data_IF_694298665488
#
_entry.id   IF_694298665488
#
_cell.length_a   1.000
_cell.length_b   1.000
_cell.length_c   1.000
_cell.angle_alpha   90.00
_cell.angle_beta   90.00
_cell.angle_gamma   90.00
#
_symmetry.space_group_name_H-M   'P 1'
#
loop_
_entity.id
_entity.type
_entity.pdbx_description
1 polymer ?
#
# COMPACT_ATOMS: atom_id res chain seq x y z
N UNK A 1 32.17 3.71 4.97
CA UNK A 1 30.71 3.57 4.10
C UNK A 1 30.60 2.89 5.03
N UNK A 2 29.98 3.00 6.56
CA UNK A 2 29.17 2.09 7.30
C UNK A 2 27.78 1.80 7.12
N UNK A 3 27.58 0.54 6.45
CA UNK A 3 26.55 -0.30 6.08
C UNK A 3 25.93 -0.59 7.49
N UNK A 4 26.03 -0.57 8.75
CA UNK A 4 25.67 -0.82 9.82
C UNK A 4 24.35 -0.50 10.26
N UNK A 5 22.89 -1.52 9.85
CA UNK A 5 21.61 -0.88 10.36
C UNK A 5 22.31 -0.91 12.03
N UNK A 6 20.63 -0.36 12.08
CA UNK A 6 20.88 -0.03 13.29
C UNK A 6 20.58 -1.96 14.14
N UNK A 7 21.23 -1.81 15.38
CA UNK A 7 21.31 -3.12 16.12
C UNK A 7 20.16 -3.59 16.41
N UNK A 8 19.85 -5.17 15.63
CA UNK A 8 19.00 -6.17 15.86
C UNK A 8 18.04 -6.05 15.44
N UNK A 9 17.78 -7.05 14.63
CA UNK A 9 16.01 -7.22 13.76
C UNK A 9 14.90 -6.70 14.57
N UNK A 10 15.05 -7.35 15.69
CA UNK A 10 13.74 -7.28 16.92
C UNK A 10 13.77 -5.36 17.51
N UNK A 11 14.85 -4.69 17.40
CA UNK A 11 14.94 -3.33 17.72
C UNK A 11 14.17 -2.48 16.55
N UNK A 12 14.55 -2.79 15.38
CA UNK A 12 14.21 -2.25 14.31
C UNK A 12 12.33 -2.68 14.30
N UNK A 13 12.25 -3.72 14.91
CA UNK A 13 10.92 -4.33 14.34
C UNK A 13 9.69 -2.75 14.91
N UNK A 14 10.32 -2.97 16.58
CA UNK A 14 9.84 -2.35 17.44
C UNK A 14 9.89 -0.59 17.39
N UNK A 15 10.54 0.27 16.40
CA UNK A 15 10.90 0.92 15.68
C UNK A 15 9.67 1.54 14.72
N UNK A 16 10.04 0.53 13.72
CA UNK A 16 8.79 0.28 12.62
C UNK A 16 7.78 0.37 12.84
N UNK A 17 7.27 -0.64 13.79
CA UNK A 17 5.55 -0.52 14.65
C UNK A 17 5.33 0.79 15.18
N UNK A 18 6.28 2.05 15.28
CA UNK A 18 5.91 3.01 16.30
C UNK A 18 5.49 4.00 14.85
N UNK A 19 6.30 3.89 13.70
CA UNK A 19 6.20 4.59 12.79
C UNK A 19 4.95 4.40 11.99
N UNK A 20 4.43 3.15 12.16
CA UNK A 20 3.38 2.67 11.27
C UNK A 20 2.24 3.03 12.23
N UNK A 21 1.96 2.82 13.34
CA UNK A 21 1.06 3.00 14.01
C UNK A 21 0.95 4.77 14.43
N UNK A 22 1.82 6.02 14.12
CA UNK A 22 1.56 7.22 13.57
C UNK A 22 0.59 7.16 12.81
N UNK A 23 1.08 6.56 11.77
CA UNK A 23 0.36 6.38 10.25
C UNK A 23 -1.23 6.00 10.58
N UNK A 24 -1.69 4.92 11.49
CA UNK A 24 -2.98 5.40 11.98
C UNK A 24 -3.69 6.11 12.09
N UNK A 25 -3.34 6.83 13.14
CA UNK A 25 -3.59 7.86 14.13
C UNK A 25 -4.06 8.61 12.87
N UNK A 26 -2.86 9.31 12.40
CA UNK A 26 -3.05 10.56 10.99
C UNK A 26 -4.15 10.29 10.37
N UNK A 27 -4.28 8.85 9.90
CA UNK A 27 -4.87 8.38 8.62
C UNK A 27 -6.69 8.51 9.11
N UNK A 28 -6.62 8.07 10.42
CA UNK A 28 -8.38 8.17 11.14
C UNK A 28 -8.51 9.46 10.99
N UNK A 29 -7.71 10.08 11.40
CA UNK A 29 -8.08 11.88 11.41
C UNK A 29 -8.78 12.18 10.29
N UNK A 30 -7.70 11.93 9.34
CA UNK A 30 -8.32 12.25 7.81
C UNK A 30 -9.92 11.93 7.43
N UNK A 31 -9.94 10.67 7.63
CA UNK A 31 -10.92 9.83 7.41
C UNK A 31 -12.29 10.91 8.45
N UNK A 32 -12.51 11.15 9.10
CA UNK A 32 -12.92 12.33 10.16
C UNK A 32 -13.18 13.59 9.45
N UNK A 33 -12.41 14.47 8.77
CA UNK A 33 -12.03 15.62 8.21
C UNK A 33 -13.30 15.36 6.71
N UNK A 34 -13.04 13.85 5.92
CA UNK A 34 -13.74 13.72 4.53
C UNK A 34 -15.31 13.42 4.84
N UNK A 35 -15.86 13.38 6.34
CA UNK A 35 -17.39 13.73 6.44
C UNK A 35 -17.54 14.93 5.96
N UNK A 36 -17.56 15.72 5.26
CA UNK A 36 -18.08 16.91 4.93
C UNK A 36 -17.61 16.89 3.27
N UNK A 37 -18.60 16.49 2.04
CA UNK A 37 -18.62 17.14 0.79
C UNK A 37 -20.00 16.66 0.01
N UNK A 38 -20.86 17.36 0.31
CA UNK A 38 -22.23 16.75 -0.38
C UNK A 38 -22.59 17.15 -1.59
N UNK A 39 -21.90 15.91 -2.14
CA UNK A 39 -22.32 16.18 -3.71
C UNK A 39 -22.94 14.64 -4.06
N UNK A 40 -24.54 14.68 -3.94
CA UNK A 40 -24.65 13.70 -4.31
C UNK A 40 -25.25 12.77 -3.25
N UNK A 41 -26.26 13.01 -2.03
CA UNK A 41 -26.42 12.01 -1.19
C UNK A 41 -28.06 11.48 -1.85
N UNK A 42 -27.90 10.15 -1.59
CA UNK A 42 -29.53 9.74 -2.15
C UNK A 42 -30.30 9.95 -0.73
N UNK A 43 -31.57 10.57 -1.24
CA UNK A 43 -32.98 10.61 -0.08
C UNK A 43 -33.10 9.03 0.15
N UNK A 44 -33.22 9.04 1.85
CA UNK A 44 -33.63 8.02 2.00
C UNK A 44 -35.60 8.29 2.44
N UNK A 45 -36.02 7.73 1.42
CA UNK A 45 -37.19 7.69 1.21
C UNK A 45 -38.01 7.59 2.03
N UNK A 46 -38.32 6.45 2.95
CA UNK A 46 -38.43 5.58 4.00
C UNK A 46 -38.35 6.95 5.42
N UNK A 47 -37.53 7.29 4.76
CA UNK A 47 -37.13 7.56 6.54
C UNK A 47 -37.83 9.25 6.30
N UNK A 48 -37.63 9.82 5.02
CA UNK A 48 -38.49 11.13 4.81
C UNK A 48 -39.72 11.12 4.71
N UNK A 49 -40.25 10.26 4.22
CA UNK A 49 -41.78 10.17 4.28
C UNK A 49 -42.29 9.90 6.11
N UNK A 50 -41.41 9.10 6.86
CA UNK A 50 -41.68 8.79 7.82
C UNK A 50 -41.61 10.25 8.84
N UNK A 51 -40.71 11.09 8.33
CA UNK A 51 -40.12 12.52 9.17
C UNK A 51 -41.62 13.41 8.46
N UNK A 52 -41.63 13.31 7.49
CA UNK A 52 -43.17 13.98 7.06
C UNK A 52 -44.59 13.96 8.03
N UNK A 53 -44.61 12.47 8.20
CA UNK A 53 -46.08 12.42 9.02
C UNK A 53 -46.39 13.36 10.23
N UNK A 54 -45.22 14.47 10.54
CA UNK A 54 -45.40 15.64 11.78
C UNK A 54 -45.66 16.73 11.17
N UNK A 55 -45.77 16.94 9.26
CA UNK A 55 -46.07 17.80 8.62
C UNK A 55 -47.21 17.52 7.58
N UNK A 56 -48.17 16.49 8.07
CA UNK A 56 -49.20 16.40 7.34
C UNK A 56 -49.14 15.29 6.28
N UNK A 57 -47.88 15.05 5.97
CA UNK A 57 -47.03 14.03 4.98
C UNK A 57 -46.51 14.94 3.49
N UNK A 58 -46.52 15.88 4.30
CA UNK A 58 -45.33 16.64 3.15
C UNK A 58 -44.22 16.55 3.60
N UNK A 59 -43.08 16.50 2.60
CA UNK A 59 -42.05 16.15 3.08
C UNK A 59 -41.22 17.16 3.08
N UNK A 60 -41.12 18.26 3.98
CA UNK A 60 -40.73 19.35 4.53
C UNK A 60 -38.95 18.79 4.77
N UNK A 61 -38.29 18.33 5.76
CA UNK A 61 -37.19 17.70 5.47
C UNK A 61 -36.98 16.59 4.71
N UNK A 62 -36.20 16.61 4.00
CA UNK A 62 -35.42 15.31 3.55
C UNK A 62 -34.22 14.97 4.55
N UNK A 63 -34.57 13.98 4.55
CA UNK A 63 -33.67 12.98 5.18
C UNK A 63 -32.50 11.68 4.31
N UNK A 64 -31.08 12.02 4.46
CA UNK A 64 -30.36 11.07 3.46
C UNK A 64 -30.07 10.08 3.83
N UNK A 65 -29.75 9.64 2.73
CA UNK A 65 -28.81 8.17 3.32
C UNK A 65 -27.44 8.78 4.03
N UNK A 66 -27.33 7.60 5.00
CA UNK A 66 -25.73 8.26 5.31
C UNK A 66 -24.49 7.49 4.42
N UNK A 67 -23.87 8.41 3.44
CA UNK A 67 -22.65 7.80 3.08
C UNK A 67 -21.52 7.86 3.65
N UNK A 68 -21.41 6.55 4.51
CA UNK A 68 -20.17 6.21 5.12
C UNK A 68 -18.82 6.46 4.15
N UNK A 69 -18.18 6.95 4.22
CA UNK A 69 -17.07 6.73 3.72
C UNK A 69 -16.29 5.83 3.49
N UNK A 70 -16.09 5.18 2.03
CA UNK A 70 -15.56 4.12 1.70
C UNK A 70 -13.83 4.48 2.61
N UNK A 71 -13.63 3.27 3.55
CA UNK A 71 -12.07 3.39 3.81
C UNK A 71 -11.36 3.41 2.79
N UNK A 72 -9.92 3.92 2.57
CA UNK A 72 -8.94 3.95 1.52
C UNK A 72 -8.70 2.35 1.72
N UNK A 73 -8.57 1.72 0.52
CA UNK A 73 -8.14 0.54 0.22
C UNK A 73 -7.09 0.16 -0.09
N UNK A 74 -5.70 -0.42 1.08
CA UNK A 74 -4.33 -0.37 0.94
C UNK A 74 -4.12 -1.40 0.27
N UNK A 75 -3.32 -1.62 -0.99
CA UNK A 75 -2.27 -2.35 -1.82
C UNK A 75 -0.92 -2.09 -1.64
N UNK A 76 -0.28 -3.28 -0.48
CA UNK A 76 1.02 -3.60 -0.56
C UNK A 76 1.57 -4.59 -1.46
N UNK A 77 2.64 -4.31 -2.04
CA UNK A 77 3.27 -5.14 -3.03
C UNK A 77 5.25 -5.02 -2.62
N UNK A 78 5.34 -6.54 -1.77
CA UNK A 78 6.90 -6.64 -1.20
C UNK A 78 7.79 -7.48 -1.80
N UNK A 79 8.70 -6.67 -2.29
CA UNK A 79 9.54 -7.77 -3.21
C UNK A 79 10.47 -8.25 -2.42
N UNK A 80 10.43 -9.32 -2.26
CA UNK A 80 11.34 -10.27 -0.69
C UNK A 80 12.37 -11.24 -1.81
N UNK A 81 13.10 -11.17 -3.58
CA UNK A 81 13.70 -11.50 -4.02
C UNK A 81 14.98 -11.65 -2.69
N UNK A 82 15.86 -12.30 -3.22
CA UNK A 82 17.16 -12.93 -2.40
C UNK A 82 18.36 -11.73 -2.96
N UNK A 83 17.90 -10.57 -1.80
CA UNK A 83 19.23 -9.85 -1.56
C UNK A 83 19.45 -10.17 0.28
N UNK A 84 19.88 -11.22 0.52
CA UNK A 84 20.11 -11.54 1.65
C UNK A 84 20.51 -10.73 2.69
N UNK A 85 19.63 -9.75 3.52
CA UNK A 85 19.89 -9.77 5.19
C UNK A 85 19.47 -8.65 5.70
N UNK A 86 19.31 -7.56 5.15
CA UNK A 86 19.02 -6.22 5.71
C UNK A 86 17.91 -5.88 5.15
N UNK A 87 17.53 -5.61 3.89
CA UNK A 87 16.09 -4.85 3.49
C UNK A 87 15.24 -5.77 3.27
N UNK A 88 15.18 -6.75 3.05
CA UNK A 88 13.54 -7.76 3.14
C UNK A 88 13.56 -7.68 4.20
N UNK A 89 14.32 -8.12 5.68
CA UNK A 89 14.00 -7.82 6.94
C UNK A 89 13.47 -6.63 7.29
N UNK A 90 14.03 -5.22 6.79
CA UNK A 90 13.29 -3.85 7.02
C UNK A 90 11.86 -4.02 6.36
N UNK A 91 11.62 -4.04 4.97
CA UNK A 91 10.40 -3.93 4.24
C UNK A 91 9.48 -5.11 5.15
N UNK A 92 9.87 -6.96 5.17
CA UNK A 92 8.89 -7.40 5.69
C UNK A 92 8.46 -6.82 7.23
N UNK A 93 9.14 -6.17 7.80
CA UNK A 93 8.63 -5.36 9.55
C UNK A 93 7.79 -4.19 9.08
N UNK A 94 8.22 -3.49 7.63
CA UNK A 94 7.05 -2.38 7.64
C UNK A 94 5.87 -3.02 7.22
N UNK A 95 6.11 -4.02 6.44
CA UNK A 95 4.67 -4.96 5.88
C UNK A 95 4.05 -5.40 6.75
N UNK A 96 4.68 -5.94 8.31
CA UNK A 96 4.08 -6.63 8.82
C UNK A 96 3.36 -5.84 10.26
N UNK A 97 3.85 -4.45 10.21
CA UNK A 97 3.22 -3.23 10.75
C UNK A 97 2.45 -2.96 10.24
N UNK A 98 2.13 -2.59 8.84
CA UNK A 98 1.07 -1.94 8.16
C UNK A 98 0.03 -2.96 8.37
N UNK A 99 0.25 -4.00 8.19
CA UNK A 99 -0.88 -5.49 8.39
C UNK A 99 -1.39 -5.15 9.87
N UNK A 100 -1.03 -5.26 10.73
CA UNK A 100 -1.46 -5.06 12.26
C UNK A 100 -2.19 -3.78 12.23
N UNK A 101 -1.32 -3.18 11.31
CA UNK A 101 -2.22 -1.33 11.92
C UNK A 101 -3.73 -1.24 10.96
N UNK A 102 -3.60 -1.82 10.01
CA UNK A 102 -5.15 -1.85 8.65
C UNK A 102 -5.88 -3.31 8.29
N UNK A 103 -6.48 -3.42 9.34
CA UNK A 103 -7.69 -4.27 8.94
C UNK A 103 -8.59 -4.25 7.82
N UNK A 104 -7.82 -4.02 6.79
CA UNK A 104 -8.69 -3.95 5.18
C UNK A 104 -7.75 -3.33 4.33
N UNK A 105 -7.02 -4.11 4.65
CA UNK A 105 -4.91 -3.96 3.55
C UNK A 105 -5.17 -5.40 2.74
N UNK A 106 -4.89 -5.17 1.36
CA UNK A 106 -4.82 -6.71 0.75
C UNK A 106 -3.23 -6.25 0.27
N UNK A 107 -2.53 -7.62 1.04
CA UNK A 107 -0.84 -7.46 1.12
C UNK A 107 -0.69 -8.72 0.01
N UNK A 108 0.36 -8.38 -0.74
CA UNK A 108 0.83 -8.99 -1.92
C UNK A 108 2.40 -9.18 -1.86
N UNK A 109 2.76 -10.46 -1.78
CA UNK A 109 4.70 -10.56 -1.75
C UNK A 109 4.72 -11.40 -3.43
N UNK A 110 6.55 -11.13 -3.33
CA UNK A 110 6.62 -11.16 -4.75
C UNK A 110 7.86 -11.95 -4.32
N UNK A 111 8.54 -12.80 -5.57
CA UNK A 111 9.87 -12.77 -5.59
C UNK A 111 9.66 -13.07 -7.10
N UNK A 112 9.33 -14.09 -7.93
CA UNK A 112 9.32 -14.67 -9.68
C UNK A 112 7.74 -14.32 -9.77
N UNK A 113 6.98 -14.53 -8.71
CA UNK A 113 5.44 -14.71 -8.92
C UNK A 113 4.62 -13.84 -7.69
N UNK A 114 3.93 -13.09 -8.18
CA UNK A 114 2.59 -12.51 -6.83
C UNK A 114 2.08 -13.51 -6.47
N UNK A 115 2.59 -13.88 -5.18
CA UNK A 115 1.42 -14.34 -4.29
C UNK A 115 0.68 -13.24 -3.39
N UNK A 116 -0.27 -13.05 -3.12
CA UNK A 116 -1.33 -12.67 -2.10
C UNK A 116 -1.32 -13.63 -0.66
N UNK A 117 -0.76 -12.66 0.30
CA UNK A 117 -0.39 -13.11 1.35
C UNK A 117 -1.07 -12.60 2.83
N UNK A 118 -2.35 -11.85 2.68
CA UNK A 118 -3.38 -11.16 2.98
C UNK A 118 -3.67 -12.11 4.34
N UNK A 119 -4.11 -13.83 3.48
CA UNK A 119 -4.53 -14.40 5.10
C UNK A 119 -3.18 -14.94 5.99
N UNK A 120 -2.02 -14.76 5.54
CA UNK A 120 -1.16 -15.40 6.06
C UNK A 120 -0.84 -14.58 7.48
N UNK A 121 -0.45 -13.20 7.02
CA UNK A 121 -0.96 -12.13 8.25
C UNK A 121 -1.75 -11.83 8.89
N UNK A 122 -3.02 -12.91 8.66
CA UNK A 122 -4.21 -12.75 9.21
C UNK A 122 -4.29 -13.68 10.38
N UNK A 123 -3.82 -14.79 10.06
CA UNK A 123 -3.92 -15.96 11.33
C UNK A 123 -2.78 -16.29 11.44
N UNK A 124 -1.79 -15.42 11.47
CA UNK A 124 -0.05 -15.87 12.05
C UNK A 124 0.32 -14.56 12.35
N UNK A 125 0.61 -13.84 13.54
CA UNK A 125 0.97 -12.74 14.20
C UNK A 125 2.36 -13.20 14.64
N UNK A 126 3.14 -14.06 13.91
CA UNK A 126 4.98 -14.66 14.79
C UNK A 126 5.25 -14.15 13.54
N UNK A 127 6.30 -12.95 13.32
CA UNK A 127 6.79 -12.65 12.25
C UNK A 127 8.12 -13.38 11.47
N UNK A 128 8.55 -14.36 12.91
CA UNK A 128 9.65 -15.36 12.19
C UNK A 128 8.79 -16.45 11.40
N UNK A 129 7.84 -16.83 11.70
CA UNK A 129 6.87 -18.22 11.27
C UNK A 129 6.35 -17.35 9.75
N UNK A 130 5.69 -16.17 9.69
CA UNK A 130 5.74 -15.79 8.40
C UNK A 130 6.16 -15.42 7.02
N UNK A 131 8.02 -14.88 8.05
CA UNK A 131 8.97 -15.09 7.13
C UNK A 131 9.18 -16.28 6.78
N UNK A 132 9.28 -17.44 7.57
CA UNK A 132 9.49 -18.99 7.08
C UNK A 132 8.18 -19.13 6.19
N UNK A 133 7.08 -19.38 6.36
CA UNK A 133 5.86 -19.49 5.38
C UNK A 133 6.31 -18.56 4.18
N UNK A 134 6.22 -17.71 4.00
CA UNK A 134 6.29 -16.75 2.76
C UNK A 134 7.43 -17.31 2.08
N UNK A 135 9.06 -17.38 2.56
CA UNK A 135 9.92 -18.18 1.76
C UNK A 135 9.72 -19.29 1.59
N UNK A 136 8.66 -20.38 2.78
CA UNK A 136 8.57 -22.12 1.82
C UNK A 136 7.45 -22.15 0.92
N UNK A 137 6.12 -21.10 1.10
CA UNK A 137 5.24 -20.64 -0.40
C UNK A 137 5.27 -20.29 -1.28
N UNK A 138 5.97 -19.35 -0.63
CA UNK A 138 7.01 -18.81 -2.54
C UNK A 138 7.76 -19.69 -3.28
N UNK A 139 8.12 -20.64 -2.43
CA UNK A 139 8.11 -21.95 -3.29
C UNK A 139 8.90 -22.25 -4.74
N UNK A 140 9.99 -22.92 -4.45
CA UNK A 140 10.85 -24.04 -5.08
C UNK A 140 10.21 -24.18 -6.76
N UNK A 141 10.48 -23.37 -7.55
CA UNK A 141 9.96 -22.93 -8.79
C UNK A 141 10.92 -22.07 -9.29
N UNK A 142 11.87 -22.68 -9.80
CA UNK A 142 12.97 -22.09 -10.64
C UNK A 142 13.84 -21.32 -10.38
N UNK A 143 15.02 -21.67 -9.88
CA UNK A 143 15.96 -21.83 -9.98
C UNK A 143 17.35 -20.66 -10.46
N UNK A 144 16.29 -19.39 -10.70
CA UNK A 144 16.84 -18.57 -11.12
C UNK A 144 16.98 -16.95 -10.24
N UNK A 145 15.87 -16.71 -9.03
CA UNK A 145 16.02 -15.54 -7.93
C UNK A 145 16.04 -14.27 -8.04
N UNK A 146 16.09 -14.21 -9.34
CA UNK A 146 15.77 -12.86 -10.39
C UNK A 146 14.15 -12.21 -10.27
N UNK A 147 14.04 -11.38 -9.64
CA UNK A 147 12.86 -10.62 -10.11
C UNK A 147 12.17 -10.29 -11.12
N UNK A 148 11.47 -10.83 -11.90
CA UNK A 148 10.43 -10.26 -12.99
C UNK A 148 9.45 -9.19 -12.76
N UNK A 149 10.09 -8.12 -12.09
CA UNK A 149 8.68 -6.58 -12.23
C UNK A 149 7.27 -6.83 -13.30
N UNK A 150 7.90 -7.27 -14.19
CA UNK A 150 6.88 -7.26 -15.83
C UNK A 150 5.88 -8.47 -15.84
N UNK A 151 6.16 -9.27 -14.98
CA UNK A 151 5.34 -10.13 -15.09
C UNK A 151 4.69 -10.14 -13.58
N UNK A 152 4.87 -9.36 -12.18
CA UNK A 152 4.63 -9.26 -11.54
C UNK A 152 3.39 -8.03 -11.62
N UNK A 153 3.93 -6.90 -12.26
CA UNK A 153 2.43 -6.10 -12.83
C UNK A 153 1.28 -6.24 -13.46
N UNK A 154 1.43 -7.37 -14.48
CA UNK A 154 0.44 -8.15 -15.65
C UNK A 154 -0.02 -8.53 -14.28
N UNK A 155 0.64 -9.41 -13.41
CA UNK A 155 -0.20 -10.89 -12.43
C UNK A 155 -0.76 -9.94 -11.39
N UNK A 156 -0.46 -8.70 -11.20
CA UNK A 156 -0.98 -7.96 -9.99
C UNK A 156 -2.31 -7.29 -10.57
N UNK A 157 -2.14 -6.72 -12.17
CA UNK A 157 -3.50 -6.07 -12.16
C UNK A 157 -4.78 -6.64 -12.56
N UNK A 158 -4.51 -7.66 -13.05
CA UNK A 158 -5.40 -9.26 -12.97
C UNK A 158 -6.33 -9.18 -11.59
N UNK A 159 -5.64 -9.47 -10.68
CA UNK A 159 -5.86 -9.37 -9.25
C UNK A 159 -6.73 -8.61 -8.88
N UNK A 160 -6.49 -7.10 -9.31
CA UNK A 160 -7.01 -6.07 -8.32
C UNK A 160 -7.65 -4.79 -9.54
N UNK A 161 -7.70 -5.13 -11.05
CA UNK A 161 -8.31 -4.39 -11.86
C UNK A 161 -9.60 -3.52 -11.59
N UNK A 162 -10.28 -4.83 -10.99
CA UNK A 162 -11.68 -4.26 -10.54
C UNK A 162 -12.28 -3.47 -9.14
N UNK A 163 -10.81 -3.84 -8.54
CA UNK A 163 -11.09 -3.26 -6.95
C UNK A 163 -10.45 -2.35 -7.07
N UNK A 164 -10.04 -1.93 -7.63
CA UNK A 164 -9.07 0.05 -7.93
C UNK A 164 -10.08 0.81 -7.99
N UNK A 165 -9.83 1.99 -7.05
CA UNK A 165 -10.28 2.94 -7.35
C UNK A 165 -9.75 4.35 -7.02
N UNK A 166 -10.36 5.74 -7.72
CA UNK A 166 -9.45 6.67 -7.11
C UNK A 166 -9.10 7.13 -5.59
N UNK A 167 -9.89 6.17 -4.52
CA UNK A 167 -9.18 6.17 -3.28
C UNK A 167 -8.63 5.20 -2.64
N UNK A 168 -7.94 3.95 -3.74
CA UNK A 168 -7.52 3.13 -3.01
C UNK A 168 -5.53 3.78 -3.32
N UNK A 169 -4.95 2.93 -2.48
CA UNK A 169 -3.42 3.55 -2.27
C UNK A 169 -2.68 2.58 -2.58
N UNK A 170 -1.63 2.44 -3.93
CA UNK A 170 -1.11 1.33 -4.15
C UNK A 170 0.44 2.15 -3.77
N UNK A 171 0.71 0.82 -2.53
CA UNK A 171 2.82 1.03 -2.25
C UNK A 171 3.23 -0.36 -2.59
N UNK A 172 4.32 0.10 -3.28
CA UNK A 172 5.27 -0.74 -3.74
C UNK A 172 6.78 -0.94 -2.41
N UNK A 173 7.15 -1.90 -1.86
CA UNK A 173 8.38 -1.84 -1.63
C UNK A 173 9.31 -2.99 -1.98
N UNK A 174 9.85 -2.28 -3.09
CA UNK A 174 11.34 -3.24 -3.93
C UNK A 174 12.59 -2.16 -4.43
N UNK A 175 13.48 -2.60 -4.96
CA UNK A 175 14.47 -2.17 -5.32
C UNK A 175 14.46 -1.58 -6.66
N UNK A 176 13.58 -2.22 -7.61
CA UNK A 176 13.09 -1.68 -8.99
C UNK A 176 14.24 -2.61 -9.71
N UNK A 177 14.92 -3.64 -9.70
CA UNK A 177 15.67 -4.11 -10.67
C UNK A 177 15.60 -5.08 -11.23
N UNK A 178 14.99 -5.10 -12.29
CA UNK A 178 14.49 -5.75 -13.51
C UNK A 178 15.34 -7.30 -14.07
N UNK A 179 16.43 -7.53 -13.44
CA UNK A 179 17.28 -8.21 -14.20
C UNK A 179 17.42 -7.99 -15.45
N UNK A 180 17.48 -7.06 -16.05
CA UNK A 180 17.49 -7.07 -17.68
C UNK A 180 16.20 -7.30 -18.50
N UNK A 181 14.79 -7.85 -17.81
CA UNK A 181 13.41 -7.77 -18.13
C UNK A 181 13.18 -6.46 -18.56
N UNK A 182 12.15 -6.62 -19.24
CA UNK A 182 10.92 -5.16 -19.85
C UNK A 182 10.33 -5.11 -18.29
N UNK A 183 10.48 -3.61 -17.77
CA UNK A 183 9.96 -3.03 -15.99
C UNK A 183 8.41 -3.40 -16.51
N UNK A 184 7.72 -3.50 -18.14
CA UNK A 184 5.82 -3.22 -17.86
C UNK A 184 5.88 -1.82 -17.25
N UNK A 185 6.26 -0.44 -17.73
CA UNK A 185 6.22 0.45 -17.18
C UNK A 185 5.09 1.44 -17.15
N UNK A 186 4.31 0.57 -18.98
CA UNK A 186 3.14 0.82 -19.44
C UNK A 186 1.95 0.15 -18.56
N UNK A 187 1.83 -1.10 -17.98
CA UNK A 187 1.08 -1.89 -17.14
C UNK A 187 1.50 -1.05 -15.53
N UNK A 188 2.09 -0.83 -15.07
CA UNK A 188 2.43 0.02 -13.73
C UNK A 188 1.43 1.31 -13.93
N UNK A 189 1.86 2.02 -15.35
CA UNK A 189 0.77 3.01 -15.37
C UNK A 189 -0.85 3.30 -14.89
N UNK A 190 -1.12 1.61 -15.86
CA UNK A 190 -2.66 1.64 -16.11
C UNK A 190 -2.83 1.48 -14.09
N UNK A 191 -2.38 0.44 -13.78
CA UNK A 191 -2.32 0.85 -12.05
C UNK A 191 -2.12 1.80 -11.49
N UNK A 192 -1.41 2.54 -11.77
CA UNK A 192 -1.90 3.64 -10.55
C UNK A 192 -2.35 5.01 -11.32
N UNK A 193 -2.77 4.50 -12.65
CA UNK A 193 -3.84 5.31 -13.03
C UNK A 193 -5.21 5.40 -12.92
N UNK A 194 -5.51 4.12 -12.19
CA UNK A 194 -6.83 3.47 -11.53
C UNK A 194 -6.91 3.64 -10.28
N UNK A 195 -5.72 3.65 -9.12
CA UNK A 195 -5.24 3.94 -7.89
C UNK A 195 -5.46 5.56 -7.53
N UNK A 196 -6.09 5.96 -6.42
CA UNK A 196 -5.91 7.36 -6.20
C UNK A 196 -4.24 7.84 -5.92
N UNK A 197 -3.47 6.93 -5.49
CA UNK A 197 -2.05 7.49 -5.12
C UNK A 197 -1.49 6.24 -5.12
N UNK A 198 -0.12 6.71 -5.55
CA UNK A 198 0.57 5.70 -5.87
C UNK A 198 2.27 5.43 -5.29
N UNK A 199 3.03 5.08 -4.14
CA UNK A 199 4.37 4.89 -3.50
C UNK A 199 5.07 3.91 -4.02
N UNK A 200 6.23 4.45 -3.78
CA UNK A 200 7.47 3.84 -4.15
C UNK A 200 8.60 3.67 -2.93
N UNK A 201 8.70 2.14 -2.35
CA UNK A 201 9.80 2.61 -1.23
C UNK A 201 10.66 2.01 -1.61
N UNK A 202 11.84 2.41 -1.65
CA UNK A 202 13.41 1.88 -2.55
C UNK A 202 14.45 1.58 -1.46
N UNK A 203 14.55 0.59 -1.00
CA UNK A 203 15.46 0.01 -0.04
C UNK A 203 17.16 0.84 -0.12
N UNK A 204 17.00 0.90 -2.01
CA UNK A 204 18.64 1.21 -2.27
C UNK A 204 18.90 2.52 -1.96
N UNK A 205 20.01 3.48 -1.77
CA UNK A 205 20.01 4.85 -1.81
C UNK A 205 19.98 5.68 -3.01
N UNK A 206 19.09 6.62 -3.16
CA UNK A 206 18.87 7.31 -4.50
C UNK A 206 20.06 7.36 -5.60
N UNK A 207 21.17 7.53 -4.74
CA UNK A 207 22.66 7.19 -5.94
C UNK A 207 22.64 6.24 -6.76
N UNK A 208 22.03 5.22 -6.20
CA UNK A 208 22.09 3.71 -7.08
C UNK A 208 20.60 3.67 -7.93
N UNK A 209 19.67 4.13 -7.88
CA UNK A 209 18.74 4.41 -8.57
C UNK A 209 18.93 4.40 -9.76
N UNK A 210 18.45 3.72 -10.99
CA UNK A 210 18.95 3.82 -12.29
C UNK A 210 20.31 3.15 -12.75
N UNK A 211 21.21 2.97 -11.68
CA UNK A 211 22.42 2.49 -11.83
C UNK A 211 22.68 0.47 -11.87
N UNK A 212 22.86 -0.02 -12.94
CA UNK A 212 23.12 -1.38 -13.15
C UNK A 212 21.73 -1.60 -14.03
N UNK A 213 20.57 -2.51 -13.50
CA UNK A 213 19.54 -3.05 -13.94
C UNK A 213 18.37 -2.44 -12.85
N UNK A 214 18.69 -1.93 -12.04
CA UNK A 214 17.63 -0.90 -11.49
C UNK A 214 16.88 0.34 -12.67
N UNK A 215 15.60 0.35 -12.64
CA UNK A 215 14.99 1.24 -13.58
C UNK A 215 13.87 2.21 -13.07
N UNK A 216 14.19 2.56 -11.67
CA UNK A 216 12.97 3.27 -10.95
C UNK A 216 12.68 4.40 -11.61
N UNK A 217 13.23 5.26 -12.35
CA UNK A 217 12.71 6.34 -13.27
C UNK A 217 12.02 5.79 -14.06
N UNK A 218 11.52 4.68 -14.87
CA UNK A 218 9.99 4.07 -15.51
C UNK A 218 9.62 3.96 -14.47
N UNK A 219 8.85 3.59 -13.34
CA UNK A 219 8.39 3.75 -12.72
C UNK A 219 8.05 5.35 -12.34
N UNK A 220 8.78 6.34 -11.50
CA UNK A 220 8.79 7.44 -11.14
C UNK A 220 7.44 8.52 -11.79
N UNK A 221 7.32 7.86 -13.72
CA UNK A 221 6.70 9.06 -13.90
C UNK A 221 4.74 8.36 -12.94
N UNK A 222 4.89 7.20 -12.36
CA UNK A 222 3.29 6.71 -12.35
C UNK A 222 3.27 7.13 -10.86
N UNK A 223 4.49 7.13 -9.75
CA UNK A 223 4.34 7.13 -9.02
C UNK A 223 5.64 8.31 -7.94
N UNK A 224 5.05 8.34 -6.52
CA UNK A 224 6.13 8.84 -5.91
C UNK A 224 7.01 7.87 -4.86
N UNK A 225 8.26 7.99 -5.50
CA UNK A 225 9.59 7.20 -5.27
C UNK A 225 10.00 8.22 -3.74
N UNK A 226 10.17 6.97 -3.00
CA UNK A 226 11.32 7.42 -1.59
C UNK A 226 12.49 6.30 -1.24
N UNK A 227 13.73 6.80 -1.19
CA UNK A 227 14.56 6.06 -0.58
C UNK A 227 13.99 5.32 1.09
N UNK A 228 14.28 4.48 1.44
CA UNK A 228 13.50 4.08 2.94
C UNK A 228 14.27 2.79 2.72
N UNK A 229 14.96 2.89 3.91
CA UNK A 229 15.96 1.73 4.57
C UNK A 229 16.48 1.82 5.92
N UNK A 230 15.74 2.82 6.57
CA UNK A 230 16.00 3.28 7.92
C UNK A 230 13.98 3.86 8.45
N UNK A 231 14.07 4.03 9.47
CA UNK A 231 13.02 4.42 10.04
C UNK A 231 12.68 5.90 10.35
N UNK A 232 13.79 6.61 10.38
CA UNK A 232 13.49 8.50 9.69
C UNK A 232 12.94 8.56 8.21
N UNK A 233 13.33 7.40 7.45
CA UNK A 233 12.85 7.99 6.03
C UNK A 233 11.81 7.21 5.60
N UNK A 234 11.10 6.28 6.21
CA UNK A 234 9.55 5.52 6.65
C UNK A 234 8.69 6.90 7.36
N UNK A 235 9.46 7.33 8.28
CA UNK A 235 8.17 8.58 9.14
C UNK A 235 8.23 9.78 7.34
N UNK A 236 9.15 9.97 6.76
CA UNK A 236 8.80 10.98 5.60
C UNK A 236 7.47 10.34 4.60
N UNK A 237 7.94 9.20 4.60
CA UNK A 237 7.20 8.48 3.77
C UNK A 237 5.52 8.46 4.36
N UNK A 238 5.38 8.40 5.66
CA UNK A 238 4.03 8.66 6.70
C UNK A 238 3.87 9.97 6.10
N UNK A 239 4.72 11.20 6.44
CA UNK A 239 4.30 12.27 6.12
C UNK A 239 3.39 12.72 4.84
N UNK A 240 3.90 11.99 3.57
CA UNK A 240 3.62 11.97 2.84
C UNK A 240 2.23 11.30 2.35
N UNK A 241 2.25 10.19 2.91
CA UNK A 241 1.46 9.55 2.96
C UNK A 241 -0.20 10.20 3.33
N UNK A 242 0.55 10.72 4.35
CA UNK A 242 -0.49 11.95 5.44
C UNK A 242 -1.21 13.12 5.12
N UNK A 243 -0.84 12.96 3.98
CA UNK A 243 -0.52 14.56 3.42
C UNK A 243 -2.30 14.90 2.83
N UNK A 244 -3.42 15.19 3.02
CA UNK A 244 -4.87 15.17 2.26
C UNK A 244 -4.68 15.37 0.97
N UNK A 245 -4.89 14.66 -0.01
CA UNK A 245 -5.68 14.71 -1.69
C UNK A 245 -5.96 16.48 -2.02
N UNK A 246 -5.03 17.01 -1.81
CA UNK A 246 -5.78 18.49 -2.48
C UNK A 246 -6.53 17.56 -4.11
N UNK A 247 -7.81 17.70 -3.64
CA UNK A 247 -8.93 17.57 -4.99
C UNK A 247 -7.97 18.59 -5.83
N UNK A 248 -7.40 18.57 -7.38
CA UNK A 248 -7.39 19.32 -8.04
C UNK A 248 -8.72 19.52 -8.86
N UNK A 249 -8.99 20.72 -8.75
CA UNK A 249 -10.20 21.28 -9.58
C UNK A 249 -9.97 21.14 -10.94
N UNK A 250 -10.55 20.18 -11.40
CA UNK A 250 -10.86 19.90 -12.61
C UNK A 250 -12.50 20.33 -12.30
#
# INVERSE_FOLDING_TARGET
LDRALPSGPLADLAAVHRVVAQLRRRLATQGMQNRGHRRHAHVDVRRTMRASLQTGGVPVVLKFRPRRPKRPEIYVLCDVSTSVTSASVFFLSVLHALHDTFRKMRSFVFIERISEVTDVFEHERNFKTVSERISSDAGVADISGYTDYGRVWSEFLVQVEDDLHPRATVIVLGDARTNGRDPRADIFAQIAARAGRTFWLNPEPRLYWNYGDSVIAAYEEHCTAFECWTTAQLEDFVRALTRPVIAAAR
#
